data_IF_381617877013
#
_entry.id   IF_381617877013
#
_cell.length_a   1.000
_cell.length_b   1.000
_cell.length_c   1.000
_cell.angle_alpha   90.00
_cell.angle_beta   90.00
_cell.angle_gamma   90.00
#
_symmetry.space_group_name_H-M   'P 1'
#
loop_
_entity.id
_entity.type
_entity.pdbx_description
1 polymer ?
#
# COMPACT_ATOMS: atom_id res chain seq x y z
N UNK A 1 -7.32 -30.42 10.97
CA UNK A 1 -7.20 -29.48 11.04
C UNK A 1 -6.92 -28.98 9.72
N UNK A 2 -7.51 -28.82 8.50
CA UNK A 2 -7.05 -28.36 7.24
C UNK A 2 -6.80 -26.97 7.19
N UNK A 3 -5.87 -26.24 7.53
CA UNK A 3 -5.70 -24.84 7.26
C UNK A 3 -4.98 -24.90 6.02
N UNK A 4 -6.08 -24.34 4.96
CA UNK A 4 -6.07 -23.64 4.04
C UNK A 4 -4.65 -22.43 3.80
N UNK A 5 -3.67 -22.96 3.60
CA UNK A 5 -2.56 -21.70 3.41
C UNK A 5 -3.35 -20.67 2.21
N UNK A 6 -4.00 -19.73 2.10
CA UNK A 6 -4.71 -18.39 1.25
C UNK A 6 -3.03 -18.29 1.00
N UNK A 7 -2.06 -18.46 0.12
CA UNK A 7 -1.29 -17.58 -0.34
C UNK A 7 -1.91 -16.40 -1.18
N UNK A 8 -2.45 -15.11 -0.28
CA UNK A 8 -2.64 -14.87 -1.05
C UNK A 8 -1.31 -13.46 -2.14
N UNK A 9 -1.76 -14.03 -3.68
CA UNK A 9 -0.63 -13.86 -4.48
C UNK A 9 -1.10 -12.16 -4.57
N UNK A 10 0.37 -11.66 -3.94
CA UNK A 10 0.20 -9.91 -4.16
C UNK A 10 0.17 -9.07 -5.53
N UNK A 11 -0.10 -9.98 -6.50
CA UNK A 11 -0.28 -9.46 -7.91
C UNK A 11 -1.86 -9.31 -7.79
N UNK A 12 -3.22 -10.16 -7.21
CA UNK A 12 -4.31 -10.04 -7.56
C UNK A 12 -5.24 -9.02 -6.63
N UNK A 13 -4.57 -8.47 -5.28
CA UNK A 13 -5.00 -7.75 -4.31
C UNK A 13 -4.76 -6.58 -4.70
N UNK A 14 -3.79 -5.90 -5.03
CA UNK A 14 -3.85 -4.32 -6.00
C UNK A 14 -5.10 -3.73 -7.11
N UNK A 15 -6.04 -3.50 -6.41
CA UNK A 15 -7.17 -2.77 -7.62
C UNK A 15 -6.52 -1.75 -8.27
N UNK A 16 -6.18 -1.95 -9.77
CA UNK A 16 -5.92 -1.09 -10.28
C UNK A 16 -6.45 0.18 -10.40
N UNK A 17 -5.34 1.07 -10.44
CA UNK A 17 -5.96 2.86 -9.95
C UNK A 17 -5.61 3.07 -11.36
N UNK A 18 -6.59 2.98 -12.50
CA UNK A 18 -6.95 3.55 -13.85
C UNK A 18 -6.81 4.96 -13.68
N UNK A 19 -5.92 5.09 -14.99
CA UNK A 19 -5.03 6.11 -15.31
C UNK A 19 -5.72 6.73 -16.29
N UNK A 20 -5.86 7.84 -17.17
CA UNK A 20 -6.78 7.62 -18.86
C UNK A 20 -5.81 9.19 -19.22
N UNK A 21 -5.76 9.30 -20.45
CA UNK A 21 -5.98 10.35 -21.11
C UNK A 21 -7.31 11.16 -21.20
N UNK A 22 -7.51 12.20 -20.35
CA UNK A 22 -9.18 12.85 -20.61
C UNK A 22 -9.16 13.70 -21.70
N UNK A 23 -10.29 13.31 -22.59
CA UNK A 23 -11.23 14.59 -23.10
C UNK A 23 -11.78 15.56 -22.64
N UNK A 24 -11.80 16.95 -22.57
CA UNK A 24 -13.09 18.00 -21.75
C UNK A 24 -12.74 19.17 -22.77
N UNK A 25 -13.36 19.93 -22.41
CA UNK A 25 -13.67 21.38 -22.93
C UNK A 25 -14.63 22.53 -21.94
N UNK A 26 -14.39 23.60 -22.37
CA UNK A 26 -15.26 24.63 -21.87
C UNK A 26 -16.40 24.91 -21.79
N UNK A 27 -17.29 25.69 -21.35
CA UNK A 27 -18.61 26.07 -21.80
C UNK A 27 -18.28 27.36 -22.67
N UNK A 28 -19.09 27.33 -23.68
CA UNK A 28 -18.67 27.99 -24.82
C UNK A 28 -17.65 28.12 -25.78
N UNK A 29 -16.78 27.06 -25.46
CA UNK A 29 -15.32 26.89 -26.23
C UNK A 29 -15.71 25.61 -27.09
N UNK A 30 -15.81 25.68 -28.64
CA UNK A 30 -15.92 24.33 -29.73
C UNK A 30 -14.52 23.39 -29.76
N UNK A 31 -13.49 23.64 -28.96
CA UNK A 31 -12.29 23.10 -28.91
C UNK A 31 -12.39 22.09 -27.94
N UNK A 32 -12.56 20.80 -28.20
CA UNK A 32 -11.83 19.71 -27.19
C UNK A 32 -10.75 19.71 -26.83
N UNK A 33 -10.03 19.35 -25.39
CA UNK A 33 -8.73 19.56 -24.98
C UNK A 33 -8.53 18.40 -24.95
N UNK A 34 -7.22 18.17 -24.29
CA UNK A 34 -7.10 16.55 -23.60
C UNK A 34 -5.38 17.12 -23.16
N UNK A 35 -5.73 15.82 -22.15
CA UNK A 35 -4.65 16.14 -20.85
C UNK A 35 -3.31 15.71 -21.61
N UNK A 36 -2.01 15.91 -21.11
CA UNK A 36 -0.49 16.20 -22.16
C UNK A 36 -0.43 14.61 -21.43
N UNK A 37 -0.71 13.99 -20.59
CA UNK A 37 -0.38 12.46 -19.68
C UNK A 37 -1.52 11.79 -19.24
N UNK A 38 -1.64 10.58 -18.79
CA UNK A 38 -2.99 9.97 -18.43
C UNK A 38 -3.44 9.79 -16.64
N UNK A 39 -3.97 11.23 -16.41
CA UNK A 39 -4.06 11.52 -15.09
C UNK A 39 -5.01 10.33 -14.76
N UNK A 40 -5.28 9.78 -12.88
CA UNK A 40 -6.51 9.27 -12.49
C UNK A 40 -7.38 10.77 -12.52
N UNK A 41 -8.76 9.89 -12.21
CA UNK A 41 -9.55 11.16 -12.36
C UNK A 41 -9.44 12.15 -11.10
N UNK A 42 -8.69 11.70 -9.96
CA UNK A 42 -8.85 12.74 -8.74
C UNK A 42 -7.66 13.91 -9.19
N UNK A 43 -6.37 13.13 -9.68
CA UNK A 43 -5.79 13.96 -10.12
C UNK A 43 -5.76 14.96 -11.66
N UNK A 44 -6.64 14.88 -12.15
CA UNK A 44 -7.32 15.16 -13.29
C UNK A 44 -8.77 16.22 -12.48
N UNK A 45 -9.04 16.15 -11.55
CA UNK A 45 -9.99 17.18 -11.46
C UNK A 45 -9.23 17.91 -10.24
N UNK A 46 -7.89 17.59 -9.31
CA UNK A 46 -7.53 18.58 -8.82
C UNK A 46 -6.89 19.17 -9.91
N UNK A 47 -6.00 19.01 -11.19
CA UNK A 47 -5.45 19.47 -12.20
C UNK A 47 -6.58 20.69 -12.74
N UNK A 48 -7.65 20.35 -12.97
CA UNK A 48 -8.69 21.57 -13.80
C UNK A 48 -9.09 22.40 -12.41
N UNK A 49 -9.06 22.20 -11.60
CA UNK A 49 -9.24 23.08 -9.97
C UNK A 49 -8.53 24.56 -10.00
N UNK A 50 -7.11 24.17 -10.70
CA UNK A 50 -6.23 25.19 -10.81
C UNK A 50 -6.74 25.88 -12.14
N UNK A 51 -7.14 25.38 -13.06
CA UNK A 51 -7.58 26.83 -14.63
C UNK A 51 -8.49 27.50 -13.85
N UNK A 52 -8.49 28.77 -14.16
CA UNK A 52 -9.52 29.49 -14.11
C UNK A 52 -10.87 29.61 -14.38
N UNK A 53 -10.97 28.80 -15.42
CA UNK A 53 -12.55 28.27 -16.26
C UNK A 53 -12.69 27.72 -15.64
N UNK A 54 -12.22 27.00 -14.66
CA UNK A 54 -12.72 25.19 -14.10
C UNK A 54 -14.24 25.35 -14.03
N UNK A 55 -15.00 26.39 -13.21
CA UNK A 55 -16.25 26.56 -13.28
C UNK A 55 -17.21 26.58 -14.33
N UNK A 56 -16.68 26.80 -15.50
CA UNK A 56 -16.82 26.35 -16.63
C UNK A 56 -16.90 24.74 -17.34
N UNK A 57 -16.01 23.82 -16.62
CA UNK A 57 -15.98 22.93 -17.13
C UNK A 57 -17.18 22.18 -18.07
N UNK A 58 -17.52 21.81 -19.02
CA UNK A 58 -17.83 21.15 -19.84
C UNK A 58 -17.82 19.50 -18.99
N UNK A 59 -18.68 18.43 -20.16
CA UNK A 59 -18.41 17.09 -20.10
C UNK A 59 -17.34 16.75 -20.47
N UNK A 60 -16.63 15.65 -19.54
CA UNK A 60 -14.97 15.14 -19.45
C UNK A 60 -15.45 13.57 -19.87
N UNK A 61 -15.01 13.17 -20.66
CA UNK A 61 -13.98 11.60 -20.57
C UNK A 61 -13.03 11.18 -20.74
N UNK A 62 -12.98 9.55 -19.84
CA UNK A 62 -11.43 9.30 -20.39
C UNK A 62 -11.42 8.75 -22.06
N UNK A 63 -10.48 8.38 -22.53
CA UNK A 63 -9.83 7.68 -23.43
C UNK A 63 -9.32 6.19 -22.91
N UNK A 64 -10.42 5.50 -23.09
CA UNK A 64 -9.95 4.52 -22.73
C UNK A 64 -8.87 3.33 -23.40
N UNK A 65 -8.73 3.60 -24.72
CA UNK A 65 -7.13 3.34 -25.17
C UNK A 65 -6.46 3.55 -24.70
N UNK A 66 -6.18 4.46 -23.78
CA UNK A 66 -4.88 5.03 -22.76
C UNK A 66 -5.12 4.32 -21.45
N UNK A 67 -5.75 3.58 -21.20
CA UNK A 67 -5.95 3.06 -19.87
C UNK A 67 -4.46 2.34 -19.46
N UNK A 68 -4.05 3.15 -18.64
CA UNK A 68 -2.87 2.74 -17.84
C UNK A 68 -3.24 2.21 -16.25
N UNK A 69 -2.41 1.29 -15.72
CA UNK A 69 -2.73 0.85 -14.13
C UNK A 69 -1.57 2.18 -13.45
N UNK A 70 -1.89 3.15 -12.30
CA UNK A 70 -1.00 4.05 -11.94
C UNK A 70 -0.37 3.35 -10.69
N UNK A 71 -0.51 2.11 -10.44
CA UNK A 71 0.08 1.23 -9.13
C UNK A 71 1.48 0.78 -9.93
N UNK A 72 1.74 0.97 -11.17
CA UNK A 72 2.70 0.09 -12.56
C UNK A 72 3.62 0.70 -13.02
N UNK A 73 2.90 2.25 -13.25
CA UNK A 73 2.98 3.71 -14.27
C UNK A 73 3.43 4.75 -12.92
N UNK A 74 4.46 5.29 -12.34
CA UNK A 74 4.03 6.17 -11.86
C UNK A 74 4.02 7.45 -12.10
N UNK A 75 3.12 8.45 -11.99
CA UNK A 75 3.43 9.55 -12.71
C UNK A 75 4.46 10.70 -12.50
N UNK A 76 5.09 10.82 -13.19
CA UNK A 76 6.86 11.31 -13.48
C UNK A 76 6.52 12.84 -13.94
N UNK A 77 5.25 13.53 -14.61
CA UNK A 77 4.96 15.12 -15.22
C UNK A 77 4.95 15.72 -13.90
N UNK A 78 5.93 16.81 -13.46
CA UNK A 78 5.78 17.62 -12.85
C UNK A 78 4.99 18.69 -12.94
N UNK A 79 3.58 18.57 -13.55
CA UNK A 79 2.31 19.77 -13.65
C UNK A 79 1.69 18.76 -12.70
N UNK A 80 1.84 17.74 -12.77
CA UNK A 80 1.17 16.69 -11.53
C UNK A 80 1.53 16.86 -10.21
N UNK A 81 1.51 17.83 -9.57
CA UNK A 81 2.54 17.38 -8.02
C UNK A 81 1.08 17.27 -7.10
N UNK A 82 0.93 16.07 -7.30
CA UNK A 82 0.15 15.62 -5.99
C UNK A 82 1.05 15.23 -5.00
N UNK A 83 1.29 15.76 -3.70
CA UNK A 83 1.76 15.85 -2.95
C UNK A 83 0.95 14.34 -1.97
N UNK A 84 1.35 13.11 -2.42
CA UNK A 84 0.84 12.01 -1.36
C UNK A 84 1.20 12.26 -0.11
N UNK A 85 0.51 13.07 0.48
CA UNK A 85 0.20 13.09 2.29
C UNK A 85 0.33 11.85 2.51
N UNK A 86 1.49 11.01 2.34
CA UNK A 86 1.74 9.42 2.85
C UNK A 86 1.66 9.83 4.18
N UNK A 87 0.93 9.63 5.19
CA UNK A 87 0.80 9.72 6.72
C UNK A 87 2.21 8.94 7.05
N UNK A 88 2.99 9.89 8.07
CA UNK A 88 4.41 9.41 8.65
C UNK A 88 3.85 8.39 9.06
N UNK A 89 4.36 6.96 8.79
CA UNK A 89 4.55 5.96 9.65
C UNK A 89 5.75 5.02 10.50
N UNK A 90 6.11 5.92 11.34
CA UNK A 90 7.90 5.22 11.78
C UNK A 90 7.03 4.32 12.86
N UNK A 91 6.78 2.72 12.54
CA UNK A 91 6.74 1.63 13.26
C UNK A 91 5.37 1.60 14.24
N UNK A 92 4.16 1.93 13.68
CA UNK A 92 3.20 2.69 14.60
C UNK A 92 2.55 1.44 15.36
N UNK A 93 2.41 1.26 16.85
CA UNK A 93 1.88 0.27 17.47
C UNK A 93 0.85 -0.11 16.93
N UNK A 94 0.33 -1.08 17.80
CA UNK A 94 -1.71 -1.23 17.49
C UNK A 94 -2.74 -0.36 17.72
N UNK A 95 -2.13 0.61 19.00
CA UNK A 95 -3.48 1.89 19.39
C UNK A 95 -3.19 2.56 17.86
N UNK A 96 -2.11 3.01 18.04
CA UNK A 96 -2.05 4.07 16.83
C UNK A 96 -3.22 2.88 15.20
N UNK A 97 -2.11 1.83 14.87
CA UNK A 97 -3.00 1.57 13.58
C UNK A 97 -4.53 1.87 14.12
N UNK A 98 -5.33 1.65 15.29
CA UNK A 98 -6.32 1.61 15.38
C UNK A 98 -6.98 3.34 15.43
N UNK A 99 -5.95 4.41 15.85
CA UNK A 99 -6.53 5.37 15.86
C UNK A 99 -6.62 5.97 14.07
N UNK A 100 -5.79 5.10 13.76
CA UNK A 100 -4.96 5.61 12.26
C UNK A 100 -6.71 5.19 11.30
N UNK A 101 -7.26 3.96 11.80
CA UNK A 101 -8.27 3.28 10.82
C UNK A 101 -9.53 4.51 11.10
N UNK A 102 -9.51 4.68 12.24
CA UNK A 102 -10.63 5.63 12.46
C UNK A 102 -10.92 6.85 11.78
N UNK A 103 -9.45 7.58 11.94
CA UNK A 103 -9.31 8.61 11.20
C UNK A 103 -9.36 8.70 9.58
N UNK A 104 -8.44 7.69 9.00
CA UNK A 104 -8.57 7.78 7.37
C UNK A 104 -9.67 7.06 6.81
N UNK A 105 -10.60 7.31 6.24
CA UNK A 105 -11.74 6.55 5.36
C UNK A 105 -11.19 6.27 4.49
N UNK A 106 -9.79 6.81 3.68
CA UNK A 106 -9.40 6.00 2.37
C UNK A 106 -8.98 4.79 2.88
N UNK A 107 -9.63 4.08 1.14
CA UNK A 107 -9.31 2.32 1.13
C UNK A 107 -7.67 1.98 1.45
N UNK A 108 -7.20 2.67 0.49
CA UNK A 108 -5.74 2.20 0.32
C UNK A 108 -4.79 2.10 1.88
N UNK A 109 -5.24 2.70 2.51
CA UNK A 109 -4.95 3.28 4.07
C UNK A 109 -5.05 2.20 4.50
N UNK A 110 -6.35 1.93 4.96
CA UNK A 110 -7.18 0.78 5.68
C UNK A 110 -6.62 -0.42 5.11
N UNK A 111 -6.37 -0.86 3.82
CA UNK A 111 -5.84 -1.61 3.40
C UNK A 111 -4.41 -1.97 4.06
N UNK A 112 -3.46 -0.58 3.91
CA UNK A 112 -2.15 -0.97 4.18
C UNK A 112 -1.93 -0.97 5.83
N UNK A 113 -2.91 -1.05 6.81
CA UNK A 113 -3.04 -1.19 7.91
C UNK A 113 -3.88 -2.62 8.07
N UNK A 114 -4.14 -3.28 7.55
CA UNK A 114 -4.48 -4.60 7.90
C UNK A 114 -3.36 -5.40 6.94
N UNK A 115 -2.43 -5.39 6.41
CA UNK A 115 -1.44 -6.10 5.79
C UNK A 115 -0.18 -5.63 6.85
N UNK A 116 0.07 -4.38 7.60
CA UNK A 116 0.74 -4.80 9.05
C UNK A 116 0.76 -5.52 9.68
N UNK A 117 -0.56 -5.95 9.99
CA UNK A 117 -1.49 -6.40 11.02
C UNK A 117 -1.41 -8.08 10.79
N UNK A 118 -1.33 -8.07 9.35
CA UNK A 118 -1.27 -9.43 9.35
C UNK A 118 0.26 -9.82 8.51
N UNK A 119 1.16 -9.07 8.75
CA UNK A 119 2.41 -9.56 8.73
C UNK A 119 2.93 -9.71 10.38
N UNK A 120 2.74 -8.67 10.95
CA UNK A 120 2.34 -8.79 13.07
C UNK A 120 2.46 -10.11 13.04
N UNK A 121 1.06 -10.21 12.65
CA UNK A 121 0.42 -12.41 13.37
C UNK A 121 1.46 -12.85 12.72
N UNK A 122 2.14 -12.48 11.59
CA UNK A 122 3.19 -14.14 10.89
C UNK A 122 4.39 -13.89 11.89
N UNK A 123 5.19 -13.13 12.43
CA UNK A 123 6.07 -12.35 13.42
C UNK A 123 5.94 -13.59 14.12
N UNK A 124 4.18 -13.30 14.82
CA UNK A 124 4.23 -14.17 15.83
C UNK A 124 3.96 -15.22 15.90
N UNK A 125 3.83 -15.90 14.97
CA UNK A 125 3.25 -17.09 14.21
C UNK A 125 4.84 -18.08 14.51
N UNK A 126 5.76 -17.15 13.96
CA UNK A 126 7.26 -17.64 13.49
C UNK A 126 7.50 -17.72 15.03
N UNK A 127 7.23 -16.84 16.13
CA UNK A 127 7.71 -16.93 17.13
C UNK A 127 7.57 -17.96 18.00
N UNK A 128 6.04 -18.08 18.00
CA UNK A 128 5.56 -19.24 19.10
C UNK A 128 5.52 -20.57 18.24
N UNK A 129 5.84 -20.70 16.50
CA UNK A 129 6.73 -22.35 16.11
C UNK A 129 8.08 -22.29 16.76
N UNK A 130 8.72 -21.06 17.05
CA UNK A 130 10.39 -20.96 17.52
C UNK A 130 10.28 -21.54 19.12
N UNK A 131 9.48 -21.26 19.66
CA UNK A 131 9.64 -21.03 21.02
C UNK A 131 8.98 -22.68 21.43
N UNK A 132 7.98 -23.23 20.01
CA UNK A 132 7.73 -24.66 20.67
C UNK A 132 8.81 -25.60 20.55
N UNK A 133 9.62 -25.60 19.50
CA UNK A 133 11.04 -25.90 18.87
C UNK A 133 11.86 -26.02 20.00
N UNK A 134 11.84 -24.76 20.79
CA UNK A 134 12.56 -24.69 21.87
C UNK A 134 12.83 -25.28 22.77
N UNK A 135 11.19 -25.66 23.15
CA UNK A 135 10.74 -26.39 24.41
C UNK A 135 10.73 -27.62 24.54
N UNK A 136 10.22 -28.29 23.03
CA UNK A 136 10.24 -29.69 22.79
C UNK A 136 10.53 -30.48 21.49
N UNK A 137 11.91 -30.21 21.01
CA UNK A 137 12.92 -30.11 20.43
C UNK A 137 14.24 -30.40 21.00
N UNK A 138 14.60 -31.72 22.02
CA UNK A 138 15.69 -32.23 22.69
C UNK A 138 16.68 -32.39 21.21
N UNK A 139 17.15 -32.77 20.65
CA UNK A 139 18.04 -32.78 19.76
C UNK A 139 17.76 -32.33 18.36
N UNK A 140 18.31 -30.98 17.98
CA UNK A 140 18.07 -29.89 16.87
C UNK A 140 19.65 -29.88 16.15
N UNK A 141 20.39 -31.06 16.47
CA UNK A 141 21.55 -30.95 15.78
C UNK A 141 22.54 -29.83 15.47
N UNK A 142 22.98 -29.64 14.46
CA UNK A 142 23.78 -28.58 14.00
C UNK A 142 22.92 -27.57 14.07
N UNK A 143 21.73 -27.05 14.16
CA UNK A 143 20.83 -26.18 14.97
C UNK A 143 21.17 -25.19 16.45
N UNK A 144 21.43 -26.55 17.30
CA UNK A 144 21.79 -26.62 18.58
C UNK A 144 23.13 -25.65 18.89
N UNK A 145 23.11 -25.07 20.00
CA UNK A 145 24.21 -24.64 20.83
C UNK A 145 24.34 -23.23 21.06
N UNK A 146 24.94 -22.42 21.88
CA UNK A 146 24.79 -21.16 21.94
C UNK A 146 25.13 -19.89 21.30
N UNK A 147 25.28 -20.57 19.80
CA UNK A 147 26.15 -19.24 18.71
C UNK A 147 24.97 -20.38 17.80
N UNK A 148 24.19 -21.08 17.70
CA UNK A 148 23.86 -22.08 16.36
C UNK A 148 22.80 -20.99 15.77
N UNK A 149 22.86 -21.48 14.36
CA UNK A 149 21.40 -20.86 13.27
C UNK A 149 20.33 -20.77 13.82
N UNK A 150 20.05 -21.51 15.25
CA UNK A 150 18.28 -21.53 15.74
C UNK A 150 18.51 -19.51 16.40
N UNK A 151 19.78 -19.69 17.35
CA UNK A 151 19.69 -18.46 18.30
C UNK A 151 20.13 -17.41 17.45
N UNK A 152 20.60 -17.47 16.12
CA UNK A 152 20.57 -16.45 15.51
C UNK A 152 19.17 -15.80 14.65
N UNK A 153 18.66 -16.87 14.35
CA UNK A 153 16.65 -16.65 14.08
C UNK A 153 16.03 -16.15 15.39
N UNK A 154 16.50 -16.48 16.17
CA UNK A 154 15.97 -16.15 17.31
C UNK A 154 16.00 -14.14 17.58
N UNK A 155 17.25 -13.86 17.31
CA UNK A 155 17.94 -12.62 17.23
C UNK A 155 17.32 -11.61 16.17
N UNK A 156 16.87 -12.07 14.55
CA UNK A 156 16.54 -11.35 13.73
C UNK A 156 14.96 -11.26 13.79
N UNK A 157 14.53 -12.27 14.53
CA UNK A 157 13.28 -12.24 14.98
C UNK A 157 12.61 -11.14 15.86
N UNK A 158 13.59 -10.77 16.95
CA UNK A 158 13.57 -9.95 17.88
C UNK A 158 13.92 -8.40 17.68
N UNK A 159 14.56 -8.72 16.49
CA UNK A 159 14.95 -7.30 15.63
C UNK A 159 13.60 -7.39 14.39
N UNK A 160 13.07 -7.86 14.08
CA UNK A 160 12.31 -7.36 12.98
C UNK A 160 10.83 -7.45 13.93
N UNK A 161 10.81 -7.52 14.69
CA UNK A 161 9.56 -7.16 15.79
C UNK A 161 9.89 -6.01 16.35
N UNK A 162 10.62 -5.86 16.75
CA UNK A 162 11.46 -4.46 17.16
C UNK A 162 10.98 -2.78 16.14
N UNK A 163 11.69 -3.35 14.90
CA UNK A 163 10.83 -2.80 14.06
C UNK A 163 9.66 -2.40 14.00
N UNK A 164 9.03 -3.48 13.59
CA UNK A 164 7.45 -3.89 13.59
C UNK A 164 6.60 -2.77 14.18
N UNK A 165 7.44 -2.31 15.89
CA UNK A 165 6.48 -1.83 16.68
C UNK A 165 5.85 -2.88 17.74
N UNK A 166 6.15 -4.01 17.76
CA UNK A 166 6.24 -5.23 18.27
C UNK A 166 6.37 -5.49 20.00
N UNK A 167 7.57 -4.59 20.29
CA UNK A 167 7.70 -4.89 21.80
C UNK A 167 8.52 -3.86 22.16
#
# INVERSE_FOLDING_TARGET
MKYTVLLYSICDVIKPQWAYIWEYGFEGDKNRLRTPVEPTKQEFEFWIDEDERSTFLGPCWPIEATRIDRNRVPLTDPRFKIKATTPEFDAPNDAELRRLWREYSDLQVRWLILEILALRKSLDRIQEWFDYVDKNVEDRGQLSGGSGKFQELRHLLRKEKGRAGMI
#
